data_IF_153187610940
#
_entry.id   IF_153187610940
#
_cell.length_a   1.000
_cell.length_b   1.000
_cell.length_c   1.000
_cell.angle_alpha   90.00
_cell.angle_beta   90.00
_cell.angle_gamma   90.00
#
_symmetry.space_group_name_H-M   'P 1'
#
loop_
_entity.id
_entity.type
_entity.pdbx_description
1 polymer ?
#
# COMPACT_ATOMS: atom_id res chain seq x y z
N UNK A 1 -35.79 -20.80 -12.74
CA UNK A 1 -34.33 -19.95 -11.77
C UNK A 1 -33.48 -20.23 -12.22
N UNK A 2 -32.82 -19.13 -12.47
CA UNK A 2 -31.15 -19.35 -13.36
C UNK A 2 -30.21 -19.53 -11.89
N UNK A 3 -29.36 -20.63 -12.15
CA UNK A 3 -28.52 -20.82 -11.58
C UNK A 3 -27.79 -20.06 -10.52
N UNK A 4 -26.97 -20.37 -9.67
CA UNK A 4 -25.95 -19.58 -9.41
C UNK A 4 -24.80 -19.53 -10.53
N UNK A 5 -24.17 -17.92 -10.84
CA UNK A 5 -23.07 -17.78 -11.52
C UNK A 5 -21.60 -18.32 -11.06
N UNK A 6 -21.52 -19.38 -11.34
CA UNK A 6 -19.79 -20.13 -10.77
C UNK A 6 -19.04 -18.69 -10.67
N UNK A 7 -17.98 -18.00 -9.91
CA UNK A 7 -17.54 -17.60 -10.13
C UNK A 7 -15.97 -18.33 -10.71
N UNK A 8 -16.14 -18.27 -12.30
CA UNK A 8 -14.58 -18.75 -12.79
C UNK A 8 -13.48 -18.01 -12.08
N UNK A 9 -12.68 -19.23 -11.90
CA UNK A 9 -11.39 -18.96 -11.37
C UNK A 9 -10.82 -17.93 -12.38
N UNK A 10 -10.58 -16.88 -12.19
CA UNK A 10 -9.16 -16.20 -12.78
C UNK A 10 -8.06 -16.72 -12.20
N UNK A 11 -7.57 -17.56 -14.19
CA UNK A 11 -6.26 -17.96 -14.04
C UNK A 11 -5.31 -16.65 -12.92
N UNK A 12 -3.68 -17.31 -12.91
CA UNK A 12 -2.91 -15.99 -12.34
C UNK A 12 -3.53 -14.80 -12.88
N UNK A 13 -3.23 -13.54 -12.62
CA UNK A 13 -3.48 -12.19 -13.45
C UNK A 13 -2.30 -12.68 -14.48
N UNK A 14 -2.53 -12.17 -15.25
CA UNK A 14 -1.72 -12.35 -16.75
C UNK A 14 -0.66 -11.21 -16.85
N UNK A 15 0.85 -11.56 -16.34
CA UNK A 15 1.63 -10.26 -16.01
C UNK A 15 1.61 -9.45 -17.32
N UNK A 16 1.14 -8.59 -17.21
CA UNK A 16 0.73 -7.39 -18.11
C UNK A 16 2.42 -7.12 -18.21
N UNK A 17 2.60 -7.62 -19.94
CA UNK A 17 3.84 -7.10 -20.55
C UNK A 17 4.59 -5.93 -19.97
N UNK A 18 3.84 -4.85 -20.06
CA UNK A 18 3.93 -3.50 -20.44
C UNK A 18 3.83 -2.51 -19.07
N UNK A 19 3.41 -2.89 -18.34
CA UNK A 19 2.77 -2.04 -17.10
C UNK A 19 3.65 -0.89 -17.13
N UNK A 20 4.75 -0.60 -17.41
CA UNK A 20 5.05 1.01 -17.73
C UNK A 20 5.00 1.80 -18.64
N UNK A 21 4.24 1.17 -19.84
CA UNK A 21 3.67 1.48 -21.06
C UNK A 21 1.79 2.45 -20.90
N UNK A 22 1.59 1.21 -20.19
CA UNK A 22 0.16 1.44 -19.53
C UNK A 22 -0.01 2.58 -18.34
N UNK A 23 0.80 2.41 -17.57
CA UNK A 23 1.26 3.58 -16.43
C UNK A 23 1.32 5.34 -17.18
N UNK A 24 2.52 4.95 -18.42
CA UNK A 24 2.37 6.45 -18.77
C UNK A 24 1.71 6.56 -19.74
N UNK A 25 1.05 5.79 -20.01
CA UNK A 25 -0.57 6.41 -21.27
C UNK A 25 -1.57 6.84 -20.48
N UNK A 26 -1.81 6.70 -19.31
CA UNK A 26 -3.05 6.81 -18.16
C UNK A 26 -2.55 8.10 -17.74
N UNK A 27 -1.30 8.20 -17.37
CA UNK A 27 -0.50 9.72 -17.11
C UNK A 27 -0.77 10.71 -18.23
N UNK A 28 -0.25 10.03 -19.50
CA UNK A 28 -0.68 10.88 -20.73
C UNK A 28 -2.09 11.31 -20.30
N UNK A 29 -3.48 10.72 -20.47
CA UNK A 29 -4.51 11.34 -20.32
C UNK A 29 -5.09 12.09 -19.19
N UNK A 30 -4.39 11.79 -17.65
CA UNK A 30 -4.94 12.59 -16.82
C UNK A 30 -4.42 14.50 -16.92
N UNK A 31 -2.43 14.05 -17.07
CA UNK A 31 -1.66 15.50 -17.72
C UNK A 31 -2.83 16.30 -18.81
N UNK A 32 -2.94 15.98 -19.82
CA UNK A 32 -3.64 16.18 -21.24
C UNK A 32 -4.66 17.39 -20.47
N UNK A 33 -5.64 16.70 -19.91
CA UNK A 33 -7.03 17.15 -19.28
C UNK A 33 -6.92 18.04 -17.72
N UNK A 34 -5.89 17.57 -17.22
CA UNK A 34 -5.65 18.31 -15.81
C UNK A 34 -4.23 18.50 -15.15
N UNK A 35 -3.58 18.98 -16.10
CA UNK A 35 -1.99 19.07 -15.84
C UNK A 35 -2.38 20.35 -14.89
N UNK A 36 -2.59 21.55 -15.02
CA UNK A 36 -3.12 22.25 -14.20
C UNK A 36 -3.24 22.36 -12.35
N UNK A 37 -4.92 21.43 -12.56
CA UNK A 37 -4.63 20.71 -11.25
C UNK A 37 -3.77 19.58 -10.25
N UNK A 38 -3.07 19.27 -11.39
CA UNK A 38 -1.87 17.99 -11.09
C UNK A 38 -0.58 18.34 -10.43
N UNK A 39 -0.56 20.19 -10.69
CA UNK A 39 0.75 21.04 -10.88
C UNK A 39 0.19 21.37 -8.99
N UNK A 40 -0.77 21.94 -9.29
CA UNK A 40 -1.23 22.28 -7.77
C UNK A 40 -1.35 20.78 -6.29
N UNK A 41 -1.30 19.85 -6.96
CA UNK A 41 -1.89 18.92 -6.01
C UNK A 41 -0.24 17.98 -5.81
N UNK A 42 0.77 18.20 -6.63
CA UNK A 42 2.03 18.20 -6.42
C UNK A 42 2.15 19.22 -5.00
N UNK A 43 2.02 20.38 -5.64
CA UNK A 43 2.43 21.75 -4.52
C UNK A 43 2.32 21.53 -3.26
N UNK A 44 1.24 21.17 -3.40
CA UNK A 44 -0.15 20.67 -2.11
C UNK A 44 0.73 19.60 -1.08
N UNK A 45 1.00 18.68 -1.95
CA UNK A 45 1.86 17.75 -1.17
C UNK A 45 2.96 17.92 -0.58
N UNK A 46 3.59 18.62 -1.45
CA UNK A 46 5.24 19.35 -1.16
C UNK A 46 5.63 19.71 0.27
N UNK A 47 3.99 20.71 0.14
CA UNK A 47 3.77 21.72 1.44
C UNK A 47 3.53 20.81 2.83
N UNK A 48 2.36 19.84 2.42
CA UNK A 48 2.25 19.04 3.30
C UNK A 48 3.04 18.24 3.84
N UNK A 49 4.35 17.57 3.26
CA UNK A 49 5.15 17.01 3.63
C UNK A 49 6.21 17.72 4.27
N UNK A 50 6.65 18.67 3.60
CA UNK A 50 7.88 19.58 4.35
C UNK A 50 7.23 20.21 6.10
N UNK A 51 5.89 20.45 6.10
CA UNK A 51 4.95 20.77 7.25
C UNK A 51 5.63 19.48 8.84
N UNK A 52 4.92 18.20 8.07
CA UNK A 52 5.35 17.24 8.72
C UNK A 52 6.64 17.00 8.84
N UNK A 53 8.31 17.17 8.16
CA UNK A 53 8.89 17.20 9.03
C UNK A 53 9.55 18.30 9.41
N UNK A 54 9.21 19.44 9.58
CA UNK A 54 9.53 20.41 10.25
C UNK A 54 8.98 20.59 11.91
N UNK A 55 7.58 19.58 12.26
CA UNK A 55 7.27 19.05 13.34
C UNK A 55 8.15 18.28 14.39
N UNK A 56 8.80 17.21 13.22
CA UNK A 56 10.08 16.13 13.56
C UNK A 56 11.20 17.14 13.78
N UNK A 57 11.67 18.29 13.97
CA UNK A 57 12.90 19.25 13.71
C UNK A 57 12.62 19.81 15.03
N UNK A 58 11.12 20.55 15.20
CA UNK A 58 10.91 21.27 16.40
C UNK A 58 10.85 20.69 17.44
N UNK A 59 11.17 19.55 17.66
CA UNK A 59 11.44 18.72 19.10
C UNK A 59 13.09 19.25 19.07
N UNK A 60 13.77 18.91 18.28
CA UNK A 60 15.32 19.24 19.07
C UNK A 60 15.08 20.91 19.04
N UNK A 61 14.44 21.77 17.98
CA UNK A 61 14.80 23.11 18.47
C UNK A 61 13.68 23.56 20.18
N UNK A 62 13.14 22.53 20.25
CA UNK A 62 12.35 23.31 21.57
C UNK A 62 13.07 22.60 22.81
N UNK A 63 13.71 21.96 22.67
CA UNK A 63 14.81 21.01 23.61
C UNK A 63 16.37 22.52 23.76
N UNK A 64 16.93 22.48 22.61
CA UNK A 64 17.85 23.22 22.53
C UNK A 64 17.52 24.86 22.77
N UNK A 65 16.60 25.18 22.11
CA UNK A 65 16.67 26.77 21.99
C UNK A 65 15.58 27.56 23.19
N UNK A 66 14.99 26.46 23.75
CA UNK A 66 14.15 27.25 25.10
C UNK A 66 13.99 26.29 26.11
N UNK A 67 13.97 24.71 26.56
CA UNK A 67 14.31 23.87 27.47
C UNK A 67 15.44 24.24 28.16
N UNK A 68 16.75 24.13 28.00
CA UNK A 68 17.97 23.97 28.03
C UNK A 68 18.01 25.24 28.69
N UNK A 69 18.39 26.31 28.22
CA UNK A 69 18.29 28.03 29.04
C UNK A 69 17.42 27.87 29.58
N UNK A 70 16.37 27.80 29.92
CA UNK A 70 15.47 27.75 30.46
C UNK A 70 15.55 27.46 32.11
N UNK A 71 16.40 25.70 31.71
CA UNK A 71 16.40 25.28 33.13
C UNK A 71 17.90 25.82 33.54
N UNK A 72 18.74 26.21 33.19
CA UNK A 72 19.99 26.88 33.11
C UNK A 72 19.59 28.12 33.58
N UNK A 73 18.92 28.77 33.39
CA UNK A 73 18.42 30.48 34.19
C UNK A 73 17.88 30.01 34.96
N UNK A 74 17.10 28.59 35.50
CA UNK A 74 15.96 29.17 36.39
C UNK A 74 14.94 29.84 35.97
N UNK A 75 14.82 30.33 35.12
CA UNK A 75 13.58 31.63 34.71
C UNK A 75 12.31 30.60 34.11
N UNK A 76 11.06 31.25 34.57
CA UNK A 76 10.02 30.79 34.50
C UNK A 76 9.02 31.14 33.54
N UNK A 77 9.53 32.33 32.59
CA UNK A 77 9.00 32.96 31.62
C UNK A 77 8.62 31.81 30.31
N UNK A 78 7.18 31.58 30.67
CA UNK A 78 7.10 30.57 29.09
C UNK A 78 6.85 31.28 27.43
N UNK A 79 6.79 32.79 27.80
CA UNK A 79 6.46 33.51 26.89
C UNK A 79 6.90 33.09 25.42
N UNK A 80 8.52 32.70 25.14
CA UNK A 80 9.08 32.70 24.16
C UNK A 80 8.90 30.72 23.39
N UNK A 81 8.61 30.33 24.64
CA UNK A 81 8.37 28.73 24.07
C UNK A 81 6.58 28.82 23.62
N UNK A 82 5.68 29.71 24.65
CA UNK A 82 4.28 29.22 23.85
C UNK A 82 4.51 30.06 22.12
N UNK A 83 5.80 31.72 22.04
CA UNK A 83 5.85 31.36 20.22
C UNK A 83 6.11 30.75 19.51
N UNK A 84 6.61 29.93 20.00
CA UNK A 84 7.55 29.07 19.11
C UNK A 84 6.42 27.58 18.95
N UNK A 85 5.90 27.04 20.01
CA UNK A 85 4.53 26.34 19.82
C UNK A 85 3.68 26.76 18.71
N UNK A 86 3.18 28.27 19.05
CA UNK A 86 2.33 28.72 18.13
C UNK A 86 2.71 28.63 16.79
N UNK A 87 3.91 29.21 16.60
CA UNK A 87 4.44 29.10 15.10
C UNK A 87 4.41 27.49 14.24
N UNK A 88 4.82 26.45 15.05
CA UNK A 88 4.82 24.90 14.72
C UNK A 88 2.99 24.34 14.29
N UNK A 89 2.51 25.35 15.42
CA UNK A 89 0.77 24.75 15.52
C UNK A 89 0.31 25.59 13.94
N UNK A 90 0.63 27.12 12.98
CA UNK A 90 0.39 27.51 12.07
C UNK A 90 1.31 26.63 10.99
N UNK A 91 2.14 26.08 11.24
CA UNK A 91 2.73 25.06 10.10
C UNK A 91 1.81 24.04 9.97
N UNK A 92 2.09 23.30 10.80
CA UNK A 92 0.75 22.21 10.75
C UNK A 92 -0.74 22.94 10.11
N UNK A 93 -1.24 23.34 10.61
CA UNK A 93 -2.35 24.21 10.09
C UNK A 93 -2.34 23.97 8.38
N UNK A 94 -1.12 24.79 8.14
CA UNK A 94 -0.94 24.89 6.85
C UNK A 94 -0.96 23.18 5.79
N UNK A 95 0.14 22.81 6.32
CA UNK A 95 -0.11 21.12 5.90
C UNK A 95 -1.62 20.22 6.18
N UNK A 96 -2.48 20.49 7.06
CA UNK A 96 -3.67 20.21 7.18
C UNK A 96 -4.40 20.72 5.99
N UNK A 97 -4.36 22.14 5.80
CA UNK A 97 -5.14 22.82 4.81
C UNK A 97 -4.88 22.34 3.56
N UNK A 98 -3.73 22.01 2.96
CA UNK A 98 -2.95 21.19 2.06
C UNK A 98 -3.09 20.20 1.86
N UNK A 99 -3.30 19.42 2.81
CA UNK A 99 -3.94 18.10 2.84
C UNK A 99 -5.29 17.61 1.85
N UNK A 100 -5.99 18.56 3.03
CA UNK A 100 -7.18 18.52 2.39
C UNK A 100 -7.65 19.26 0.84
N UNK A 101 -6.39 20.20 0.50
CA UNK A 101 -6.90 21.02 -0.99
C UNK A 101 -6.56 20.05 -2.56
N UNK A 102 -5.27 18.68 -1.58
CA UNK A 102 -4.96 17.91 -2.19
C UNK A 102 -5.74 16.82 -2.89
N UNK A 103 -6.66 16.32 -1.65
CA UNK A 103 -7.19 15.79 -1.82
C UNK A 103 -8.68 15.84 -2.21
N UNK A 104 -9.17 16.91 -2.35
CA UNK A 104 -10.25 17.59 -2.83
C UNK A 104 -10.37 17.72 -4.22
N UNK A 105 -9.05 18.21 -4.79
CA UNK A 105 -8.62 18.05 -5.94
C UNK A 105 -8.54 16.84 -6.43
N UNK A 106 -7.93 15.66 -5.75
CA UNK A 106 -7.88 14.36 -6.55
C UNK A 106 -9.31 13.98 -6.49
N UNK A 107 -10.10 14.48 -6.01
CA UNK A 107 -11.57 13.34 -5.87
C UNK A 107 -11.73 14.00 -7.29
N UNK A 108 -12.04 15.47 -7.77
CA UNK A 108 -13.04 15.98 -8.80
C UNK A 108 -11.71 15.77 -9.95
N UNK A 109 -10.09 15.48 -10.42
CA UNK A 109 -9.34 14.50 -11.40
C UNK A 109 -10.23 13.44 -11.17
N UNK A 110 -10.01 12.38 -10.19
CA UNK A 110 -10.64 10.86 -10.36
C UNK A 110 -11.95 11.22 -11.09
N UNK A 111 -13.06 11.27 -10.40
CA UNK A 111 -14.30 11.59 -11.11
C UNK A 111 -14.03 11.67 -12.45
N UNK A 112 -14.11 13.13 -12.57
CA UNK A 112 -13.82 13.00 -14.50
C UNK A 112 -12.99 12.47 -15.10
N UNK A 113 -11.84 12.00 -14.88
CA UNK A 113 -10.93 11.04 -15.65
C UNK A 113 -11.82 9.30 -15.52
N UNK A 114 -12.75 9.41 -14.54
CA UNK A 114 -13.72 7.81 -14.58
C UNK A 114 -14.85 8.01 -15.34
N UNK A 115 -15.24 9.03 -15.81
CA UNK A 115 -16.26 9.29 -16.56
C UNK A 115 -15.88 9.26 -18.39
N UNK A 116 -14.80 10.35 -18.24
CA UNK A 116 -13.91 9.57 -19.64
C UNK A 116 -14.12 8.79 -19.82
N UNK A 117 -13.30 7.80 -19.32
CA UNK A 117 -13.13 6.42 -19.37
C UNK A 117 -14.48 5.66 -19.64
N UNK A 118 -15.57 6.52 -19.22
CA UNK A 118 -16.66 4.84 -18.75
C UNK A 118 -17.06 5.25 -20.57
N UNK A 119 -16.93 6.61 -20.78
CA UNK A 119 -17.58 7.06 -22.58
C UNK A 119 -16.70 6.29 -23.19
N UNK A 120 -15.58 6.70 -23.26
CA UNK A 120 -15.01 5.86 -24.11
C UNK A 120 -14.96 4.10 -24.24
N UNK A 121 -14.82 3.71 -22.97
CA UNK A 121 -15.39 1.81 -23.05
C UNK A 121 -16.32 2.08 -23.89
N UNK A 122 -17.65 2.55 -23.74
CA UNK A 122 -18.92 2.76 -23.80
C UNK A 122 -19.19 2.79 -25.46
N UNK A 123 -18.26 4.00 -25.75
CA UNK A 123 -18.16 4.65 -27.81
C UNK A 123 -17.45 3.53 -28.69
N UNK A 124 -16.57 2.95 -27.69
CA UNK A 124 -15.59 1.55 -28.31
C UNK A 124 -16.71 0.13 -28.21
N UNK A 125 -17.25 -0.07 -27.13
CA UNK A 125 -18.22 -1.36 -27.04
C UNK A 125 -19.04 -1.25 -28.55
N UNK A 126 -20.00 -0.33 -28.55
CA UNK A 126 -20.91 -0.05 -29.42
C UNK A 126 -20.55 -0.12 -31.27
N UNK A 127 -18.65 -0.02 -31.04
CA UNK A 127 -18.16 -0.15 -32.74
C UNK A 127 -17.84 -1.77 -32.66
N UNK A 128 -17.98 -2.39 -31.31
CA UNK A 128 -17.83 -3.78 -31.93
C UNK A 128 -19.05 -4.55 -32.90
N UNK A 129 -18.46 -5.66 -33.35
CA UNK A 129 -19.02 -6.04 -34.01
C UNK A 129 -20.33 -7.22 -33.23
N UNK A 130 -21.03 -7.68 -33.71
CA UNK A 130 -21.89 -8.92 -33.14
C UNK A 130 -21.39 -9.72 -32.20
N UNK A 131 -20.50 -10.30 -33.48
CA UNK A 131 -19.77 -11.32 -32.84
C UNK A 131 -18.65 -11.61 -31.81
N UNK A 132 -18.28 -10.35 -31.66
CA UNK A 132 -17.74 -10.47 -30.13
C UNK A 132 -18.52 -10.81 -28.97
N UNK A 133 -19.83 -10.03 -28.67
CA UNK A 133 -21.09 -10.30 -28.01
C UNK A 133 -21.13 -11.46 -27.60
N UNK A 134 -21.15 -12.64 -29.24
CA UNK A 134 -21.76 -13.87 -28.94
C UNK A 134 -20.41 -14.79 -28.46
N UNK A 135 -18.98 -14.43 -28.78
CA UNK A 135 -17.57 -15.35 -28.11
C UNK A 135 -17.63 -14.90 -26.97
N UNK A 136 -17.95 -13.99 -26.01
CA UNK A 136 -17.56 -13.61 -24.69
C UNK A 136 -18.59 -12.87 -23.82
N UNK A 137 -18.29 -14.09 -22.62
CA UNK A 137 -19.48 -13.76 -21.74
C UNK A 137 -19.53 -12.11 -21.39
N UNK A 138 -20.87 -11.75 -21.23
CA UNK A 138 -21.70 -10.53 -20.83
C UNK A 138 -21.20 -10.01 -19.37
N UNK A 139 -20.90 -10.96 -18.77
CA UNK A 139 -20.03 -10.90 -16.97
C UNK A 139 -19.19 -10.30 -17.06
N UNK A 140 -17.97 -10.83 -17.82
CA UNK A 140 -16.43 -10.30 -18.13
C UNK A 140 -16.70 -9.07 -18.93
N UNK A 141 -16.94 -8.59 -19.72
CA UNK A 141 -17.60 -7.58 -20.04
C UNK A 141 -17.82 -6.50 -19.16
N UNK A 142 -19.22 -6.28 -18.69
CA UNK A 142 -19.55 -5.97 -17.10
C UNK A 142 -18.56 -5.59 -16.12
N UNK A 143 -17.37 -6.84 -15.73
CA UNK A 143 -16.30 -6.74 -15.15
C UNK A 143 -15.24 -5.48 -15.76
N UNK A 144 -15.57 -5.35 -16.79
CA UNK A 144 -13.98 -3.92 -17.15
C UNK A 144 -15.23 -2.71 -16.22
N UNK A 145 -16.72 -2.55 -16.67
CA UNK A 145 -16.85 -1.26 -15.91
C UNK A 145 -17.33 -1.25 -14.42
N UNK A 146 -17.07 -2.27 -14.30
CA UNK A 146 -17.27 -2.36 -12.54
C UNK A 146 -16.12 -2.21 -11.50
N UNK A 147 -15.03 -3.89 -11.94
CA UNK A 147 -13.96 -3.92 -11.29
C UNK A 147 -12.80 -3.51 -11.43
N UNK A 148 -12.83 -2.87 -13.44
CA UNK A 148 -11.44 -3.18 -13.59
C UNK A 148 -11.38 -1.44 -13.56
N UNK A 149 -12.61 -0.38 -13.79
CA UNK A 149 -12.75 0.98 -13.73
C UNK A 149 -12.86 1.50 -12.41
N UNK A 150 -13.13 0.58 -11.28
CA UNK A 150 -12.97 0.79 -10.05
C UNK A 150 -11.63 0.69 -9.42
N UNK A 151 -10.83 -0.39 -9.90
CA UNK A 151 -9.53 -0.41 -9.40
C UNK A 151 -8.53 0.63 -10.04
N UNK A 152 -8.65 1.36 -11.05
CA UNK A 152 -8.22 2.64 -11.53
C UNK A 152 -8.78 3.63 -10.98
N UNK A 153 -9.70 3.77 -10.54
CA UNK A 153 -10.13 5.14 -9.52
C UNK A 153 -9.27 4.71 -8.41
N UNK A 154 -9.18 3.77 -7.70
CA UNK A 154 -8.07 3.74 -6.52
C UNK A 154 -6.92 3.74 -6.44
N UNK A 155 -6.57 3.44 -7.66
CA UNK A 155 -4.71 3.93 -8.65
C UNK A 155 -4.39 5.12 -8.38
N UNK A 156 -5.66 6.23 -9.02
CA UNK A 156 -5.20 7.76 -9.97
C UNK A 156 -5.76 8.35 -7.87
N UNK A 157 -6.74 7.64 -7.02
CA UNK A 157 -7.14 8.66 -6.25
C UNK A 157 -6.31 8.65 -5.15
N UNK A 158 -5.82 7.59 -4.63
CA UNK A 158 -4.97 6.96 -3.78
C UNK A 158 -3.20 6.31 -4.05
N UNK A 159 -3.06 5.75 -4.44
CA UNK A 159 -1.58 5.06 -4.69
C UNK A 159 -0.96 6.15 -5.78
N UNK A 160 -1.39 6.95 -6.85
CA UNK A 160 -0.38 8.05 -7.16
C UNK A 160 -0.09 9.07 -6.18
N UNK A 161 -0.67 9.68 -5.57
CA UNK A 161 -0.53 10.63 -4.67
C UNK A 161 0.28 9.75 -3.16
N UNK A 162 -0.13 8.88 -2.94
CA UNK A 162 0.86 8.38 -1.88
C UNK A 162 1.94 7.95 -2.12
N UNK A 163 2.74 7.47 -3.59
CA UNK A 163 3.50 7.27 -4.02
C UNK A 163 4.41 8.89 -4.25
N UNK A 164 4.06 9.61 -4.46
CA UNK A 164 4.58 10.95 -4.64
C UNK A 164 4.85 11.42 -2.86
N UNK A 165 4.13 11.16 -2.26
CA UNK A 165 4.18 11.50 -0.77
C UNK A 165 5.73 11.23 -0.21
N UNK A 166 5.34 9.43 -0.69
CA UNK A 166 6.46 8.24 0.36
C UNK A 166 7.88 9.07 0.03
N UNK A 167 8.15 8.97 -1.90
CA UNK A 167 9.13 9.62 -2.43
C UNK A 167 9.48 11.20 -1.84
N UNK A 168 8.72 12.05 -1.47
CA UNK A 168 9.32 13.04 -1.29
C UNK A 168 9.68 13.11 0.27
N UNK A 169 8.58 12.65 1.11
CA UNK A 169 8.78 12.07 2.59
C UNK A 169 10.38 11.55 2.53
N UNK A 170 10.91 10.41 1.77
CA UNK A 170 11.91 9.82 2.10
C UNK A 170 13.11 10.92 1.75
N UNK A 171 13.24 11.55 0.63
CA UNK A 171 13.98 12.55 -0.01
C UNK A 171 14.14 13.60 1.60
N UNK A 172 13.15 14.09 1.66
CA UNK A 172 13.19 15.21 2.68
C UNK A 172 13.89 14.81 4.16
N UNK A 173 13.73 13.59 4.60
CA UNK A 173 13.89 13.19 6.00
C UNK A 173 15.14 12.73 5.92
N UNK A 174 15.80 11.98 4.31
CA UNK A 174 17.49 11.48 4.45
C UNK A 174 18.36 13.34 3.96
N UNK A 175 17.52 14.17 3.43
CA UNK A 175 18.58 15.32 3.41
C UNK A 175 18.37 16.02 5.18
N UNK A 176 17.45 15.85 5.88
CA UNK A 176 16.97 16.44 6.85
C UNK A 176 18.41 15.47 8.16
N UNK A 177 18.38 14.15 7.94
CA UNK A 177 19.25 13.70 8.49
C UNK A 177 20.94 13.52 8.29
N UNK A 178 20.96 13.82 7.11
CA UNK A 178 22.55 14.41 6.64
C UNK A 178 22.59 15.39 7.19
N UNK A 179 22.27 15.96 7.33
CA UNK A 179 21.96 18.07 7.70
C UNK A 179 22.31 17.95 9.46
N UNK A 180 21.34 16.80 10.08
CA UNK A 180 21.73 16.99 11.50
C UNK A 180 23.02 16.08 11.85
N UNK A 181 23.08 15.22 11.28
CA UNK A 181 24.37 13.99 12.04
C UNK A 181 24.93 13.08 10.65
N UNK A 182 25.49 13.30 10.06
CA UNK A 182 26.03 11.62 9.46
C UNK A 182 26.13 10.43 10.15
N UNK A 183 27.27 10.59 11.06
CA UNK A 183 27.10 9.12 11.98
C UNK A 183 26.03 8.69 12.36
N UNK A 184 24.93 9.28 12.58
CA UNK A 184 23.68 8.70 13.34
C UNK A 184 23.11 8.25 11.82
N UNK A 185 23.10 9.00 10.75
CA UNK A 185 22.22 8.34 9.60
C UNK A 185 22.91 7.23 8.78
N UNK A 186 24.30 7.54 8.96
CA UNK A 186 25.09 5.85 8.53
C UNK A 186 24.08 4.57 9.24
N UNK A 187 24.13 4.89 10.47
CA UNK A 187 23.92 3.66 11.08
C UNK A 187 22.01 3.65 10.94
N UNK A 188 21.42 4.62 10.64
CA UNK A 188 20.14 4.23 10.31
C UNK A 188 19.88 3.51 9.03
N UNK A 189 20.52 4.24 7.67
CA UNK A 189 20.47 3.39 6.71
C UNK A 189 21.20 2.13 6.50
N UNK A 190 22.16 1.54 7.72
CA UNK A 190 22.55 0.21 7.56
C UNK A 190 21.41 -0.61 8.25
N UNK A 191 20.58 0.12 9.00
CA UNK A 191 19.62 -0.70 9.83
C UNK A 191 18.57 -0.99 8.73
N UNK A 192 18.17 -0.14 8.30
CA UNK A 192 17.19 0.21 6.95
C UNK A 192 17.67 -1.32 5.86
N UNK A 193 18.83 -1.02 5.66
CA UNK A 193 19.73 -2.17 4.74
C UNK A 193 18.89 -3.63 5.27
N UNK A 194 19.14 -3.76 6.52
CA UNK A 194 18.78 -4.99 7.96
C UNK A 194 17.17 -5.24 7.45
N UNK A 195 16.65 -4.36 7.46
CA UNK A 195 15.68 -4.40 7.65
C UNK A 195 15.04 -5.07 6.18
N UNK A 196 15.27 -4.43 5.11
CA UNK A 196 14.84 -4.24 3.66
C UNK A 196 15.07 -6.04 3.29
N UNK A 197 16.43 -6.23 3.91
CA UNK A 197 16.73 -8.17 3.80
C UNK A 197 16.20 -8.71 4.34
N UNK A 198 15.54 -8.26 5.76
CA UNK A 198 14.38 -9.55 6.41
C UNK A 198 13.30 -9.73 5.64
N UNK A 199 12.96 -8.56 5.08
CA UNK A 199 11.92 -8.07 4.79
C UNK A 199 11.27 -8.82 3.50
N UNK A 200 12.43 -8.98 2.55
CA UNK A 200 12.55 -9.25 1.23
C UNK A 200 12.51 -11.01 1.27
N UNK A 201 13.59 -11.67 2.24
CA UNK A 201 13.29 -12.94 2.74
C UNK A 201 11.88 -13.63 3.46
N UNK A 202 11.27 -12.77 4.37
CA UNK A 202 9.70 -13.27 4.52
C UNK A 202 9.05 -13.12 3.88
N UNK A 203 8.94 -11.92 3.07
CA UNK A 203 8.14 -11.83 1.99
C UNK A 203 8.05 -12.54 0.98
N UNK A 204 9.13 -13.14 0.24
CA UNK A 204 9.45 -14.08 -0.51
C UNK A 204 8.84 -15.53 -0.37
N UNK A 205 9.44 -15.86 0.98
CA UNK A 205 8.80 -17.33 1.71
C UNK A 205 7.18 -17.63 2.21
N UNK A 206 6.58 -16.33 2.51
CA UNK A 206 5.19 -16.00 2.52
C UNK A 206 4.42 -16.15 1.16
N UNK A 207 5.12 -15.44 -0.02
CA UNK A 207 4.41 -15.56 -1.30
C UNK A 207 4.62 -17.09 -2.07
N UNK A 208 5.88 -17.54 -1.87
CA UNK A 208 5.32 -19.05 -1.88
C UNK A 208 4.16 -19.98 -1.45
N UNK A 209 4.06 -19.50 0.04
CA UNK A 209 3.28 -20.68 0.17
C UNK A 209 2.00 -20.11 -0.20
N UNK A 210 1.87 -18.41 -0.10
CA UNK A 210 0.20 -18.58 -0.52
C UNK A 210 0.01 -19.02 -2.19
N UNK A 211 1.04 -18.92 -2.95
CA UNK A 211 0.73 -19.31 -4.32
C UNK A 211 0.80 -20.99 -4.28
N UNK A 212 0.98 -21.90 -2.92
CA UNK A 212 0.87 -22.95 -2.78
C UNK A 212 -0.56 -23.09 -2.10
N UNK A 213 -1.16 -22.17 -1.31
CA UNK A 213 -2.28 -22.40 -0.42
C UNK A 213 -3.27 -21.80 -2.06
N UNK A 214 -2.86 -21.52 -2.48
CA UNK A 214 -3.82 -20.73 -3.71
C UNK A 214 -4.48 -22.08 -4.79
N UNK A 215 -3.18 -22.70 -5.13
CA UNK A 215 -3.08 -24.32 -5.86
C UNK A 215 -4.34 -24.83 -5.10
N UNK A 216 -4.29 -25.15 -3.57
CA UNK A 216 -4.10 -26.17 -2.75
C UNK A 216 -5.82 -26.23 -2.88
N UNK A 217 -6.74 -25.01 -2.55
CA UNK A 217 -7.79 -24.19 -2.43
C UNK A 217 -8.35 -24.54 -3.68
N UNK A 218 -7.81 -24.62 -5.05
CA UNK A 218 -8.32 -24.44 -6.18
C UNK A 218 -8.63 -26.05 -6.24
N UNK A 219 -7.64 -26.84 -5.50
CA UNK A 219 -7.90 -28.64 -5.57
C UNK A 219 -9.30 -28.78 -5.01
N UNK A 220 -8.92 -27.90 -3.58
CA UNK A 220 -10.70 -28.79 -2.83
C UNK A 220 -11.30 -28.19 -3.74
N UNK A 221 -11.25 -27.25 -3.72
CA UNK A 221 -12.95 -26.63 -4.86
C UNK A 221 -13.24 -27.42 -5.60
N UNK A 222 -12.51 -28.18 -6.74
CA UNK A 222 -12.74 -28.71 -7.65
C UNK A 222 -12.99 -29.71 -7.00
N UNK A 223 -12.55 -30.85 -5.87
CA UNK A 223 -13.09 -32.38 -5.41
C UNK A 223 -14.46 -31.53 -5.02
N UNK A 224 -14.91 -30.44 -4.32
CA UNK A 224 -15.65 -30.67 -3.77
C UNK A 224 -17.18 -30.15 -5.02
N UNK A 225 -16.65 -29.62 -6.25
CA UNK A 225 -18.01 -29.82 -6.99
C UNK A 225 -17.81 -31.18 -7.85
N UNK A 226 -16.95 -31.81 -8.01
CA UNK A 226 -17.31 -32.96 -8.54
C UNK A 226 -17.96 -34.32 -7.70
N UNK A 227 -17.78 -33.54 -6.23
CA UNK A 227 -18.87 -34.38 -5.22
C UNK A 227 -20.00 -34.02 -5.22
N UNK A 228 -20.37 -32.74 -5.56
CA UNK A 228 -21.38 -32.29 -5.64
C UNK A 228 -22.35 -33.02 -7.15
N UNK A 229 -21.49 -32.62 -7.98
CA UNK A 229 -22.13 -33.34 -9.31
C UNK A 229 -22.72 -34.80 -8.88
N UNK A 230 -21.13 -35.60 -8.82
CA UNK A 230 -21.85 -36.70 -8.58
C UNK A 230 -22.51 -37.25 -7.60
N UNK A 231 -22.67 -36.84 -6.72
CA UNK A 231 -23.39 -36.79 -5.09
C UNK A 231 -24.72 -38.31 -5.65
N UNK A 232 -25.26 -38.40 -6.61
CA UNK A 232 -26.55 -39.87 -6.81
C UNK A 232 -25.49 -40.78 -6.87
N UNK A 233 -24.28 -40.96 -7.43
CA UNK A 233 -23.18 -41.79 -7.48
C UNK A 233 -22.39 -42.77 -6.58
N UNK A 234 -22.66 -41.52 -5.42
CA UNK A 234 -21.55 -41.63 -4.50
C UNK A 234 -22.67 -42.40 -3.62
N UNK A 235 -23.45 -41.95 -3.46
CA UNK A 235 -24.68 -42.52 -2.78
C UNK A 235 -25.26 -44.12 -2.64
N UNK A 236 -25.50 -43.99 -4.28
CA UNK A 236 -25.74 -45.15 -5.06
C UNK A 236 -24.57 -46.48 -4.58
N UNK A 237 -23.52 -46.77 -4.10
CA UNK A 237 -22.35 -46.99 -4.18
C UNK A 237 -21.90 -47.21 -2.79
N UNK A 238 -22.33 -46.15 -1.85
CA UNK A 238 -22.01 -46.56 -0.48
C UNK A 238 -20.68 -45.69 -0.27
N UNK A 239 -20.32 -44.94 -0.92
CA UNK A 239 -18.87 -44.13 -1.47
C UNK A 239 -18.83 -43.23 -0.35
N UNK A 240 -19.30 -43.34 0.34
CA UNK A 240 -19.18 -41.11 1.61
C UNK A 240 -18.01 -41.27 2.39
N UNK A 241 -17.65 -42.51 3.25
CA UNK A 241 -16.21 -42.88 3.80
C UNK A 241 -15.54 -42.36 3.09
N UNK A 242 -14.98 -43.20 1.87
CA UNK A 242 -14.13 -42.61 1.02
C UNK A 242 -13.90 -41.22 0.41
N UNK A 243 -15.05 -40.83 0.08
CA UNK A 243 -15.36 -39.52 -0.62
C UNK A 243 -14.50 -38.63 0.52
N UNK A 244 -15.10 -38.73 1.99
CA UNK A 244 -14.47 -38.03 2.84
C UNK A 244 -13.26 -38.13 3.84
N UNK A 245 -12.84 -39.62 3.48
CA UNK A 245 -11.37 -39.71 3.81
C UNK A 245 -10.19 -38.33 2.96
N UNK A 246 -10.79 -38.34 1.24
CA UNK A 246 -10.25 -38.50 0.33
C UNK A 246 -10.14 -36.50 0.44
N UNK A 247 -11.49 -36.05 0.74
CA UNK A 247 -11.55 -34.80 1.43
C UNK A 247 -10.49 -34.35 2.35
N UNK A 248 -10.47 -34.85 3.24
CA UNK A 248 -9.72 -34.69 4.51
C UNK A 248 -8.11 -34.78 4.18
N UNK A 249 -7.73 -35.81 3.07
CA UNK A 249 -6.27 -35.39 2.81
C UNK A 249 -6.05 -34.26 2.19
N UNK A 250 -7.31 -33.67 1.42
CA UNK A 250 -6.92 -32.26 0.23
C UNK A 250 -7.37 -31.24 1.46
N UNK A 251 -8.00 -31.28 2.41
CA UNK A 251 -8.26 -30.06 3.16
C UNK A 251 -7.23 -29.88 3.96
N UNK A 252 -6.51 -31.42 4.42
CA UNK A 252 -4.78 -31.11 5.39
C UNK A 252 -3.61 -30.74 4.65
N UNK A 253 -3.61 -30.54 3.68
CA UNK A 253 -2.62 -29.72 2.22
C UNK A 253 -3.11 -28.80 2.21
N UNK A 254 -4.27 -28.20 2.49
CA UNK A 254 -4.87 -26.84 2.32
C UNK A 254 -4.62 -25.95 3.50
N UNK A 255 -4.50 -27.00 4.80
CA UNK A 255 -4.35 -26.48 5.97
C UNK A 255 -2.66 -26.04 5.99
N UNK A 256 -1.78 -27.01 5.91
CA UNK A 256 -0.59 -26.79 5.97
C UNK A 256 0.13 -25.64 5.19
N UNK A 257 -0.57 -25.39 4.20
CA UNK A 257 -0.36 -24.20 2.75
C UNK A 257 -0.57 -22.49 3.44
N UNK A 258 -1.67 -22.80 4.01
CA UNK A 258 -2.58 -21.64 4.75
C UNK A 258 -1.75 -21.64 5.58
N UNK A 259 -1.55 -22.34 6.63
CA UNK A 259 -0.73 -22.31 8.15
C UNK A 259 0.44 -21.55 7.77
N UNK A 260 1.44 -21.80 6.68
CA UNK A 260 2.77 -21.97 6.55
C UNK A 260 2.40 -20.38 6.16
N UNK A 261 1.67 -20.32 5.03
CA UNK A 261 1.37 -18.59 4.55
C UNK A 261 1.52 -17.90 4.90
N UNK A 262 0.22 -17.72 5.89
CA UNK A 262 0.26 -16.79 7.43
C UNK A 262 1.21 -16.91 8.43
N UNK A 263 1.66 -17.60 8.78
CA UNK A 263 2.99 -17.93 9.44
C UNK A 263 4.21 -16.64 9.47
N UNK A 264 4.36 -16.70 8.09
CA UNK A 264 5.31 -16.19 7.46
C UNK A 264 4.61 -14.30 7.28
N UNK A 265 3.38 -14.51 6.82
CA UNK A 265 3.33 -12.92 6.44
C UNK A 265 3.04 -11.88 7.65
N UNK A 266 2.46 -13.09 8.87
CA UNK A 266 2.06 -12.50 10.52
C UNK A 266 3.38 -12.07 10.69
N UNK A 267 4.26 -13.19 10.96
CA UNK A 267 5.62 -12.46 11.31
C UNK A 267 6.62 -11.34 10.62
N UNK A 268 5.80 -10.98 9.47
CA UNK A 268 6.63 -9.68 8.92
C UNK A 268 6.43 -8.41 9.82
N UNK A 269 5.62 -7.99 10.06
CA UNK A 269 5.21 -6.39 10.72
C UNK A 269 6.10 -6.77 12.28
N UNK A 270 5.77 -7.93 12.84
CA UNK A 270 6.76 -7.73 14.14
C UNK A 270 7.95 -7.78 13.94
N UNK A 271 8.56 -7.76 13.33
CA UNK A 271 10.07 -8.40 13.11
C UNK A 271 10.25 -7.20 12.50
N UNK A 272 9.84 -6.12 10.98
CA UNK A 272 10.29 -4.96 11.20
C UNK A 272 10.40 -3.84 12.18
N UNK A 273 8.95 -3.89 13.60
CA UNK A 273 8.62 -3.56 14.52
C UNK A 273 9.91 -3.41 15.63
N UNK A 274 10.66 -5.27 15.89
CA UNK A 274 11.44 -4.96 16.54
C UNK A 274 13.01 -4.67 15.94
N UNK A 275 13.24 -4.86 14.34
CA UNK A 275 14.66 -3.95 13.99
C UNK A 275 14.22 -2.55 13.73
N UNK A 276 13.35 -2.27 13.63
CA UNK A 276 12.75 -0.44 14.30
C UNK A 276 13.65 -0.08 15.65
N UNK A 277 12.99 -1.05 16.51
CA UNK A 277 13.87 -0.53 17.96
C UNK A 277 15.05 -1.45 17.95
N UNK A 278 15.32 -1.75 17.67
CA UNK A 278 17.15 -2.10 17.83
C UNK A 278 17.44 -1.21 17.22
N UNK A 279 17.13 -0.31 15.73
CA UNK A 279 17.45 0.94 15.22
C UNK A 279 17.71 1.85 16.01
N UNK A 280 16.59 2.25 17.18
CA UNK A 280 16.14 3.01 17.95
C UNK A 280 17.46 3.20 19.33
N UNK A 281 17.20 1.81 19.72
CA UNK A 281 18.84 1.77 20.68
C UNK A 281 19.83 1.79 20.11
N UNK A 282 20.27 1.65 19.22
CA UNK A 282 21.51 2.24 18.44
C UNK A 282 22.15 3.03 18.15
N UNK A 283 21.00 4.03 17.58
CA UNK A 283 21.16 5.46 17.34
C UNK A 283 20.99 6.15 19.18
N UNK A 284 20.57 5.88 20.16
CA UNK A 284 20.90 6.37 21.12
C UNK A 284 21.76 6.04 21.92
N UNK A 285 22.02 4.61 22.03
CA UNK A 285 23.92 4.52 22.20
C UNK A 285 25.01 5.55 21.07
N UNK A 286 25.08 5.49 20.30
CA UNK A 286 26.03 5.87 19.24
C UNK A 286 25.95 7.59 19.64
N UNK A 287 25.00 8.49 19.56
CA UNK A 287 24.60 9.82 20.14
C UNK A 287 24.45 9.71 21.15
N UNK A 288 24.62 9.11 22.15
CA UNK A 288 25.09 9.42 23.42
C UNK A 288 26.28 9.25 24.10
N UNK A 289 27.37 8.89 22.89
CA UNK A 289 28.85 8.67 22.87
C UNK A 289 29.65 9.74 21.87
N UNK A 290 28.31 9.97 20.81
CA UNK A 290 28.83 11.21 20.24
C UNK A 290 28.49 12.57 20.92
N UNK A 291 27.93 12.28 21.68
CA UNK A 291 27.42 14.11 22.67
C UNK A 291 28.60 14.51 23.91
N UNK A 292 28.92 12.63 24.09
CA UNK A 292 30.18 12.94 25.54
C UNK A 292 31.47 13.13 24.92
N UNK A 293 31.60 13.00 23.71
CA UNK A 293 32.88 13.02 23.07
C UNK A 293 33.27 14.40 22.63
N UNK A 294 32.18 15.11 22.30
CA UNK A 294 32.22 16.47 21.32
C UNK A 294 31.17 16.27 20.61
#
# INVERSE_FOLDING_TARGET
MPGPMGRRNRGPAQKVENSGQVLKRLFGIIFKKYKFQMIIVFVCILISVLANVQGSLFIQNLIDDYITPMIQSGSRDFGPMLGAILRVAIFYAIGAASAFIYAKIMVYVTQGTMRDLRCQIFEHMESLPIKYFDTHPHGDIMSVYTNDIDTLRQMISQSIPQLISSVITIVSVLISMIILNVPLTIVTLVMVGVMLVASKNLAGLSGKYFMEQQKNLGIVNGYIEEMMEGQKVVKVFCHEEESLEKFNELNDQLFESANNANKFANVLMPTCAQIGNISYVLCAIVGGVLAVNG
#
